data_IF_316603177814
#
_entry.id   IF_316603177814
#
_cell.length_a   1.000
_cell.length_b   1.000
_cell.length_c   1.000
_cell.angle_alpha   90.00
_cell.angle_beta   90.00
_cell.angle_gamma   90.00
#
_symmetry.space_group_name_H-M   'P 1'
#
loop_
_entity.id
_entity.type
_entity.pdbx_description
1 polymer ?
#
# COMPACT_ATOMS: atom_id res chain seq x y z
N UNK A 1 -6.48 -9.56 25.23
CA UNK A 1 -6.21 -8.85 23.77
C UNK A 1 -4.48 -8.42 23.86
N UNK A 2 -3.89 -9.66 23.95
CA UNK A 2 -2.36 -8.64 24.58
C UNK A 2 -1.60 -7.83 22.94
N UNK A 3 -2.00 -7.97 21.95
CA UNK A 3 -1.53 -7.36 20.72
C UNK A 3 -2.05 -6.40 20.50
N UNK A 4 -3.24 -5.84 20.95
CA UNK A 4 -4.30 -4.74 21.32
C UNK A 4 -3.93 -3.70 21.89
N UNK A 5 -3.30 -2.02 21.40
CA UNK A 5 -2.99 -1.25 22.31
C UNK A 5 -4.28 -0.70 23.58
N UNK A 6 -3.91 -0.52 24.63
CA UNK A 6 -5.07 -0.46 25.82
C UNK A 6 -5.90 1.12 25.59
N UNK A 7 -5.62 1.80 24.91
CA UNK A 7 -6.68 3.06 24.15
C UNK A 7 -7.83 2.07 23.63
N UNK A 8 -7.39 0.92 22.92
CA UNK A 8 -8.98 0.09 21.94
C UNK A 8 -9.20 -1.01 23.05
N UNK A 9 -8.83 -1.33 23.80
CA UNK A 9 -9.19 -2.16 25.13
C UNK A 9 -8.26 -3.25 25.21
N UNK A 10 -7.23 -3.07 24.17
CA UNK A 10 -6.48 -4.22 25.02
C UNK A 10 -5.32 -4.32 25.89
N UNK A 11 -4.17 -4.72 26.01
CA UNK A 11 -3.30 -4.43 27.29
C UNK A 11 -1.37 -4.42 26.39
N UNK A 12 -1.58 -3.64 25.29
CA UNK A 12 -0.33 -3.63 24.55
C UNK A 12 -0.05 -2.24 24.87
N UNK A 13 1.20 -1.68 25.88
CA UNK A 13 1.64 -0.75 25.79
C UNK A 13 2.60 0.12 25.35
N UNK A 14 3.76 -0.92 24.47
CA UNK A 14 4.97 -0.88 24.10
C UNK A 14 5.64 0.29 24.95
N UNK A 15 5.80 0.17 26.40
CA UNK A 15 6.68 1.09 27.25
C UNK A 15 8.14 1.67 26.52
N UNK A 16 8.93 0.32 26.68
CA UNK A 16 9.86 0.57 26.14
C UNK A 16 10.07 1.55 24.53
N UNK A 17 9.24 1.50 23.90
CA UNK A 17 9.19 2.46 22.70
C UNK A 17 8.81 3.85 22.93
N UNK A 18 7.97 4.74 23.99
CA UNK A 18 7.72 5.33 24.38
C UNK A 18 6.06 5.48 23.41
N UNK A 19 5.43 4.13 24.10
CA UNK A 19 4.02 4.06 23.19
C UNK A 19 3.88 2.86 22.30
N UNK A 20 2.75 2.39 22.35
CA UNK A 20 2.18 1.73 20.53
C UNK A 20 2.29 2.31 19.19
N UNK A 21 2.21 3.70 19.65
CA UNK A 21 2.04 4.91 18.72
C UNK A 21 3.46 4.52 17.83
N UNK A 22 4.18 4.28 18.30
CA UNK A 22 5.98 4.60 18.14
C UNK A 22 6.30 3.31 17.88
N UNK A 23 5.79 2.36 18.50
CA UNK A 23 6.28 0.92 18.30
C UNK A 23 6.63 -0.10 16.81
N UNK A 24 7.47 -0.08 16.38
CA UNK A 24 7.18 -1.12 15.20
C UNK A 24 8.06 -2.25 15.37
N UNK A 25 6.97 -2.51 16.45
CA UNK A 25 6.65 -3.95 16.77
C UNK A 25 5.68 -4.63 16.10
N UNK A 26 6.22 -5.99 15.22
CA UNK A 26 5.62 -6.66 14.20
C UNK A 26 6.34 -7.91 13.43
N UNK A 27 5.74 -8.75 12.94
CA UNK A 27 5.81 -9.74 12.45
C UNK A 27 7.61 -9.07 11.27
N UNK A 28 6.57 -8.36 10.91
CA UNK A 28 8.66 -7.77 10.04
C UNK A 28 9.95 -7.75 10.52
N UNK A 29 10.18 -8.30 11.46
CA UNK A 29 11.23 -7.85 12.49
C UNK A 29 11.71 -9.22 12.86
N UNK A 30 11.34 -10.32 12.18
CA UNK A 30 11.68 -11.70 12.73
C UNK A 30 12.46 -11.93 11.22
N UNK A 31 13.93 -12.02 11.38
CA UNK A 31 14.78 -13.07 10.36
C UNK A 31 14.31 -13.94 9.46
N UNK A 32 13.49 -14.99 9.58
CA UNK A 32 12.47 -15.28 8.43
C UNK A 32 11.80 -14.89 7.40
N UNK A 33 11.17 -13.84 8.22
CA UNK A 33 9.89 -13.14 7.38
C UNK A 33 10.80 -12.48 6.73
N UNK A 34 12.11 -12.48 7.32
CA UNK A 34 13.15 -10.81 6.39
C UNK A 34 13.74 -11.57 5.30
N UNK A 35 14.14 -12.79 5.52
CA UNK A 35 14.79 -13.25 4.51
C UNK A 35 13.59 -14.01 3.13
N UNK A 36 12.33 -14.36 3.24
CA UNK A 36 11.66 -14.21 2.32
C UNK A 36 11.22 -12.83 1.66
N UNK A 37 11.05 -11.88 2.38
CA UNK A 37 11.00 -10.84 1.56
C UNK A 37 12.24 -10.43 0.88
N UNK A 38 13.11 -10.78 0.67
CA UNK A 38 14.36 -10.21 0.11
C UNK A 38 14.56 -11.15 -0.99
N UNK A 39 13.71 -12.33 -1.06
CA UNK A 39 14.13 -13.29 -1.98
C UNK A 39 12.87 -13.59 -3.29
N UNK A 40 12.30 -12.63 -3.29
CA UNK A 40 10.38 -12.45 -3.93
C UNK A 40 9.61 -13.43 -3.03
N UNK A 41 9.72 -13.79 -2.32
CA UNK A 41 8.62 -14.38 -1.76
C UNK A 41 7.30 -14.33 -1.65
N UNK A 42 6.23 -14.51 -2.42
CA UNK A 42 4.86 -14.28 -2.69
C UNK A 42 4.31 -14.55 -1.18
N UNK A 43 4.13 -13.48 -0.42
CA UNK A 43 2.97 -13.76 0.60
C UNK A 43 1.57 -14.20 0.36
N UNK A 44 1.11 -14.77 -0.69
CA UNK A 44 -0.16 -14.83 -0.85
C UNK A 44 -0.62 -16.02 -0.23
N UNK A 45 -1.13 -15.59 1.02
CA UNK A 45 -1.48 -16.75 1.83
C UNK A 45 -3.23 -17.04 1.51
N UNK A 46 -3.61 -17.09 0.25
CA UNK A 46 -4.67 -17.77 -0.57
C UNK A 46 -4.01 -18.73 -1.33
N UNK A 47 -3.79 -19.94 -0.62
CA UNK A 47 -3.67 -21.48 -1.33
C UNK A 47 -4.57 -21.33 -2.15
N UNK A 48 -4.37 -21.83 -3.33
CA UNK A 48 -5.45 -21.99 -4.34
C UNK A 48 -5.29 -21.20 -5.80
N UNK A 49 -4.25 -21.12 -6.62
CA UNK A 49 -4.08 -21.44 -8.23
C UNK A 49 -2.90 -21.93 -8.53
N UNK A 50 -2.30 -22.45 -8.92
CA UNK A 50 -1.45 -22.50 -9.64
C UNK A 50 -1.13 -21.69 -11.01
N UNK A 51 -0.01 -20.92 -10.76
CA UNK A 51 0.54 -20.94 -12.00
C UNK A 51 2.37 -20.23 -11.71
N UNK A 52 3.03 -21.41 -11.52
CA UNK A 52 4.33 -21.67 -11.92
C UNK A 52 4.16 -21.05 -13.50
N UNK A 53 4.46 -19.78 -14.19
CA UNK A 53 5.11 -19.71 -15.56
C UNK A 53 6.51 -19.16 -15.16
N UNK A 54 7.41 -19.71 -15.29
CA UNK A 54 8.78 -19.31 -15.85
C UNK A 54 8.34 -18.88 -17.39
N UNK A 55 8.40 -17.29 -17.21
CA UNK A 55 8.75 -16.77 -18.39
C UNK A 55 9.70 -15.85 -18.40
N UNK A 56 11.20 -16.46 -18.88
CA UNK A 56 12.14 -15.67 -18.58
C UNK A 56 12.14 -14.26 -20.11
N UNK A 57 11.72 -13.17 -19.05
CA UNK A 57 12.15 -12.02 -19.96
C UNK A 57 13.49 -11.53 -20.35
N UNK A 58 13.67 -12.01 -21.30
CA UNK A 58 15.18 -11.70 -21.69
C UNK A 58 15.17 -10.18 -22.38
N UNK A 59 16.18 -9.49 -22.07
CA UNK A 59 17.01 -8.31 -22.76
C UNK A 59 16.33 -7.18 -23.42
N UNK A 60 16.11 -6.12 -22.94
CA UNK A 60 17.35 -5.34 -23.15
C UNK A 60 16.96 -3.73 -22.71
N UNK A 61 18.04 -3.72 -22.15
CA UNK A 61 18.76 -2.15 -22.71
C UNK A 61 18.20 -0.89 -22.39
N UNK A 62 19.01 -0.07 -21.45
CA UNK A 62 19.07 1.45 -21.62
C UNK A 62 17.95 2.52 -20.98
N UNK A 63 18.15 2.96 -19.83
CA UNK A 63 17.96 3.97 -19.41
C UNK A 63 18.03 5.21 -20.01
N UNK A 64 17.63 5.71 -20.73
CA UNK A 64 17.41 7.63 -21.40
C UNK A 64 16.10 8.32 -20.93
N UNK A 65 16.07 8.73 -19.81
CA UNK A 65 15.00 10.15 -19.33
C UNK A 65 15.18 10.92 -20.32
N UNK A 66 14.75 11.06 -21.41
CA UNK A 66 14.30 12.03 -22.38
C UNK A 66 13.09 12.88 -21.64
N UNK A 67 13.54 14.21 -21.70
CA UNK A 67 12.69 15.29 -20.87
C UNK A 67 11.25 15.53 -21.32
N UNK A 68 10.37 16.13 -20.19
CA UNK A 68 9.15 16.51 -20.41
C UNK A 68 9.04 17.59 -21.59
N UNK A 69 8.29 17.14 -22.67
CA UNK A 69 7.76 17.57 -23.44
C UNK A 69 6.08 17.82 -23.20
N UNK A 70 6.21 19.32 -22.58
CA UNK A 70 4.99 19.79 -22.49
C UNK A 70 3.97 19.54 -23.90
N UNK A 71 2.79 19.05 -23.89
CA UNK A 71 2.08 19.21 -24.75
C UNK A 71 0.07 19.09 -23.81
N UNK A 72 -0.05 20.62 -24.83
CA UNK A 72 -1.19 20.87 -24.33
C UNK A 72 -2.01 20.33 -24.71
N UNK A 73 -3.12 19.54 -24.58
CA UNK A 73 -4.22 18.91 -25.09
C UNK A 73 -5.00 18.22 -23.74
N UNK A 74 -6.11 18.58 -23.12
CA UNK A 74 -6.96 18.16 -22.59
C UNK A 74 -8.07 18.68 -22.12
N UNK A 75 -8.62 19.61 -22.80
CA UNK A 75 -10.14 20.21 -22.31
C UNK A 75 -10.80 19.08 -22.79
N UNK A 76 -11.12 18.91 -21.47
CA UNK A 76 -12.32 17.79 -21.31
C UNK A 76 -13.01 18.49 -20.12
N UNK A 77 -13.68 19.20 -20.37
CA UNK A 77 -15.13 19.95 -19.45
C UNK A 77 -15.82 18.74 -18.75
N UNK A 78 -15.33 18.55 -17.78
CA UNK A 78 -15.89 17.20 -16.96
C UNK A 78 -17.03 18.33 -16.52
N UNK A 79 -18.34 18.42 -17.02
CA UNK A 79 -19.42 18.58 -16.42
C UNK A 79 -19.96 17.86 -15.50
N UNK A 80 -20.44 17.72 -14.31
CA UNK A 80 -20.97 16.89 -13.31
C UNK A 80 -22.41 18.00 -13.09
N UNK A 81 -23.35 17.60 -13.45
CA UNK A 81 -25.27 18.09 -13.28
C UNK A 81 -24.79 17.69 -11.84
N UNK A 82 -24.96 18.50 -11.27
CA UNK A 82 -25.89 18.31 -9.56
C UNK A 82 -26.80 18.80 -9.54
N UNK A 83 -28.06 18.28 -9.41
CA UNK A 83 -29.30 18.71 -9.41
C UNK A 83 -29.64 20.07 -8.47
N UNK A 84 -30.00 21.29 -8.93
CA UNK A 84 -30.25 22.32 -7.54
C UNK A 84 -31.17 21.76 -6.40
N UNK A 85 -30.30 21.30 -5.34
CA UNK A 85 -30.67 21.61 -3.98
C UNK A 85 -31.20 23.01 -3.51
N UNK A 86 -32.71 23.20 -4.14
CA UNK A 86 -33.69 24.27 -3.48
C UNK A 86 -33.78 23.83 -2.18
N UNK A 87 -33.63 24.56 -0.92
CA UNK A 87 -33.88 24.92 0.01
C UNK A 87 -33.69 26.32 0.67
N UNK A 88 -33.86 27.28 -0.25
CA UNK A 88 -33.91 28.38 1.09
C UNK A 88 -35.19 28.12 2.11
N UNK A 89 -34.69 28.24 3.34
CA UNK A 89 -35.46 28.29 4.28
C UNK A 89 -36.29 30.18 4.39
N UNK A 90 -37.45 30.02 4.32
CA UNK A 90 -38.23 31.07 5.51
C UNK A 90 -39.64 30.45 5.38
#
# INVERSE_FOLDING_TARGET
>A
ASQLPDFLGGTCTCEDKGGCMRSDKGPWKDPEILKMGRGGGTFCRHAGAFLSSDSQVSSSDKQSYKGMKVGDTSTAESGSELEEMASPRT
#
